data_IF_374872110179
#
_entry.id   IF_374872110179
#
_cell.length_a   1.000
_cell.length_b   1.000
_cell.length_c   1.000
_cell.angle_alpha   90.00
_cell.angle_beta   90.00
_cell.angle_gamma   90.00
#
_symmetry.space_group_name_H-M   'P 1'
#
loop_
_entity.id
_entity.type
_entity.pdbx_description
1 polymer ?
#
# COMPACT_ATOMS: atom_id res chain seq x y z
N UNK A 1 7.51 5.22 2.92
CA UNK A 1 9.12 5.18 3.37
C UNK A 1 8.16 3.37 3.41
N UNK A 2 9.26 2.35 2.79
CA UNK A 2 9.85 1.34 2.52
C UNK A 2 10.58 0.37 3.47
N UNK A 3 11.03 -0.70 3.33
CA UNK A 3 12.26 -1.46 4.40
C UNK A 3 11.73 -3.04 3.17
N UNK A 4 12.91 -3.53 2.75
CA UNK A 4 13.25 -5.09 2.85
C UNK A 4 12.95 -5.57 3.63
N UNK A 5 12.77 -6.81 3.54
CA UNK A 5 12.72 -7.92 4.48
C UNK A 5 13.56 -8.15 5.71
N UNK A 6 14.59 -7.98 5.13
CA UNK A 6 16.06 -8.43 5.61
C UNK A 6 16.72 -7.02 6.70
N UNK A 7 16.15 -5.90 6.31
CA UNK A 7 15.80 -4.67 6.70
C UNK A 7 17.80 -3.85 5.68
N UNK A 8 18.11 -4.58 5.17
CA UNK A 8 19.04 -4.08 4.53
C UNK A 8 18.69 -2.81 3.64
N UNK A 9 17.99 -2.84 3.31
CA UNK A 9 17.32 -1.84 2.20
C UNK A 9 16.02 -0.49 2.67
N UNK A 10 16.41 0.72 2.11
CA UNK A 10 15.49 1.44 3.24
C UNK A 10 15.31 2.46 1.26
N UNK A 11 13.64 2.59 1.10
CA UNK A 11 13.47 3.31 -0.36
C UNK A 11 12.53 3.84 0.46
N UNK A 12 12.22 5.04 -0.03
CA UNK A 12 12.01 6.72 -0.13
C UNK A 12 11.92 7.65 -0.63
N UNK A 13 10.78 8.73 -0.76
CA UNK A 13 10.37 9.86 -1.66
C UNK A 13 11.17 10.65 -1.39
N UNK A 14 11.99 11.45 -1.60
CA UNK A 14 12.37 12.91 -1.84
C UNK A 14 12.42 13.67 -2.79
N UNK A 15 11.47 14.90 -2.42
CA UNK A 15 11.70 16.01 -3.72
C UNK A 15 10.50 15.44 -4.43
N UNK A 16 9.76 14.36 -4.62
CA UNK A 16 8.81 14.23 -5.82
C UNK A 16 9.56 12.42 -6.53
N UNK A 17 11.55 12.41 -6.15
CA UNK A 17 12.02 11.27 -6.50
C UNK A 17 12.08 9.53 -5.33
N UNK A 18 11.90 8.80 -6.04
CA UNK A 18 12.34 7.42 -5.62
C UNK A 18 13.87 7.08 -5.07
N UNK A 19 14.34 7.01 -4.11
CA UNK A 19 15.63 6.55 -3.70
C UNK A 19 16.02 5.71 -2.35
N UNK A 20 16.67 4.77 -2.70
CA UNK A 20 17.02 3.48 -2.40
C UNK A 20 18.81 3.66 -1.52
N UNK A 21 18.56 3.60 -0.05
CA UNK A 21 19.28 3.37 1.05
C UNK A 21 19.94 2.40 1.25
N UNK A 22 20.95 1.89 1.42
CA UNK A 22 21.10 0.77 2.40
C UNK A 22 22.35 1.12 3.58
N UNK A 23 21.73 0.46 4.83
CA UNK A 23 22.38 0.63 5.94
C UNK A 23 24.19 -0.05 5.95
N UNK A 24 24.15 -1.22 5.23
CA UNK A 24 24.91 -2.17 5.02
C UNK A 24 26.33 -1.52 4.54
N UNK A 25 25.68 -1.02 3.22
CA UNK A 25 26.71 0.03 2.53
C UNK A 25 26.97 1.60 2.69
N UNK A 26 26.32 2.56 3.03
CA UNK A 26 25.88 3.52 3.64
C UNK A 26 26.40 4.59 2.01
N UNK A 27 25.35 3.91 1.45
CA UNK A 27 25.40 4.74 0.13
C UNK A 27 23.37 4.83 -0.44
N UNK A 28 23.47 5.60 -0.99
CA UNK A 28 22.07 6.15 -1.74
C UNK A 28 22.25 6.20 -2.87
N UNK A 29 21.49 5.69 -3.28
CA UNK A 29 20.75 5.72 -5.47
C UNK A 29 19.85 6.44 -5.35
N UNK A 30 19.43 7.22 -6.17
CA UNK A 30 18.36 7.95 -7.15
C UNK A 30 17.94 7.18 -8.01
N UNK A 31 16.49 6.53 -8.11
CA UNK A 31 16.34 5.17 -8.78
C UNK A 31 15.44 5.92 -9.73
N UNK A 32 14.73 7.22 -9.45
CA UNK A 32 13.87 7.96 -10.91
C UNK A 32 14.64 9.40 -11.17
N UNK A 33 14.44 9.78 -12.25
CA UNK A 33 14.84 10.57 -12.91
C UNK A 33 13.99 11.41 -13.81
N UNK A 34 12.62 11.96 -13.17
CA UNK A 34 11.51 12.35 -13.80
C UNK A 34 11.49 13.43 -13.27
N UNK A 35 10.97 14.88 -13.73
CA UNK A 35 10.19 16.16 -13.55
C UNK A 35 8.84 16.04 -12.63
N UNK A 36 8.33 14.44 -12.68
CA UNK A 36 6.89 14.44 -12.35
C UNK A 36 7.08 14.26 -10.78
N UNK A 37 6.44 14.23 -9.91
CA UNK A 37 6.34 13.17 -9.12
C UNK A 37 6.05 11.70 -8.30
N UNK A 38 6.64 11.25 -7.93
CA UNK A 38 6.78 9.80 -7.49
C UNK A 38 6.27 9.56 -6.21
N UNK A 39 5.19 8.40 -5.65
CA UNK A 39 4.60 8.10 -4.51
C UNK A 39 5.06 6.70 -3.80
N UNK A 40 4.10 6.29 -3.18
CA UNK A 40 4.46 4.63 -2.24
C UNK A 40 5.45 3.36 -2.78
N UNK A 41 6.32 3.86 -2.82
CA UNK A 41 7.52 2.99 -2.64
C UNK A 41 7.34 1.65 -2.05
N UNK A 42 7.15 0.28 -2.85
CA UNK A 42 6.93 -0.81 -2.05
C UNK A 42 7.87 -2.25 -2.60
N UNK A 43 9.21 -2.80 -2.27
CA UNK A 43 9.68 -3.41 -2.60
C UNK A 43 8.70 -4.90 -2.39
N UNK A 44 9.78 -5.68 -3.47
CA UNK A 44 9.16 -7.33 -3.69
C UNK A 44 9.76 -7.55 -2.20
N UNK A 45 8.97 -8.78 -2.24
CA UNK A 45 9.80 -9.98 -1.04
C UNK A 45 11.19 -9.99 -1.02
N UNK A 46 11.62 -10.13 -2.14
CA UNK A 46 12.93 -10.67 -2.57
C UNK A 46 14.14 -9.35 -2.32
N UNK A 47 13.27 -8.15 -2.28
CA UNK A 47 13.91 -7.10 -2.30
C UNK A 47 14.50 -6.64 -4.05
N UNK A 48 14.23 -7.85 -5.02
CA UNK A 48 15.28 -7.03 -6.33
C UNK A 48 14.28 -6.43 -7.30
N UNK A 49 12.88 -5.87 -6.67
CA UNK A 49 11.62 -5.29 -7.28
C UNK A 49 11.35 -4.08 -6.61
N UNK A 50 11.25 -2.85 -6.71
CA UNK A 50 10.48 -1.80 -6.76
C UNK A 50 9.62 -1.39 -7.22
N UNK A 51 8.28 -1.51 -6.61
CA UNK A 51 7.05 -0.45 -7.61
C UNK A 51 7.16 0.81 -6.56
N UNK A 52 6.32 1.70 -7.21
CA UNK A 52 5.76 2.98 -7.00
C UNK A 52 4.59 3.79 -7.70
N UNK A 53 4.07 4.73 -7.47
CA UNK A 53 3.11 5.23 -8.05
C UNK A 53 4.21 6.44 -8.54
N UNK A 54 3.51 6.90 -10.04
CA UNK A 54 4.16 8.16 -10.35
C UNK A 54 3.40 8.80 -11.68
N UNK A 55 3.52 10.05 -11.54
CA UNK A 55 2.92 11.22 -12.28
C UNK A 55 3.15 11.28 -13.99
N UNK A 56 4.23 10.66 -14.08
CA UNK A 56 4.59 11.09 -15.51
C UNK A 56 3.95 10.42 -16.87
N UNK A 57 2.94 9.86 -16.74
CA UNK A 57 1.92 9.92 -18.05
C UNK A 57 0.73 10.63 -17.74
N UNK A 58 1.03 12.04 -17.07
CA UNK A 58 -0.02 12.55 -16.58
C UNK A 58 -0.97 12.40 -15.82
N UNK A 59 -1.30 11.39 -15.13
CA UNK A 59 -2.17 10.60 -14.23
C UNK A 59 -1.18 9.49 -13.22
N UNK A 60 -1.87 9.29 -12.23
CA UNK A 60 -1.26 8.59 -11.66
C UNK A 60 -1.22 6.59 -11.60
N UNK A 61 0.01 6.57 -12.73
CA UNK A 61 0.27 5.25 -12.63
C UNK A 61 1.42 4.55 -11.66
N UNK A 62 1.20 2.98 -12.27
CA UNK A 62 2.61 2.04 -11.39
C UNK A 62 3.35 1.66 -12.08
N UNK A 63 4.40 2.17 -11.89
CA UNK A 63 6.42 1.66 -12.41
C UNK A 63 6.97 0.77 -11.35
N UNK A 64 7.69 -0.17 -12.10
CA UNK A 64 8.51 -0.92 -11.51
C UNK A 64 9.78 -0.72 -12.09
N UNK A 65 10.33 -0.62 -11.35
CA UNK A 65 12.21 -0.49 -11.12
C UNK A 65 12.65 -2.41 -10.76
N UNK A 66 13.88 -2.78 -11.60
CA UNK A 66 13.88 -4.59 -11.56
C UNK A 66 15.75 -4.22 -11.48
N UNK A 67 16.17 -4.91 -10.37
CA UNK A 67 17.60 -4.97 -10.96
C UNK A 67 17.84 -6.34 -12.14
N UNK A 68 18.42 -6.19 -12.57
CA UNK A 68 18.56 -6.63 -14.07
C UNK A 68 20.00 -7.93 -13.79
N UNK A 69 20.74 -7.76 -12.91
CA UNK A 69 21.97 -8.49 -12.88
C UNK A 69 21.94 -9.49 -11.82
N UNK A 70 22.11 -10.83 -11.58
CA UNK A 70 22.18 -11.96 -11.02
C UNK A 70 22.64 -11.40 -9.53
N UNK A 71 23.76 -10.93 -10.49
CA UNK A 71 25.00 -10.66 -8.85
C UNK A 71 24.52 -9.61 -8.36
N UNK A 72 23.58 -8.61 -8.89
CA UNK A 72 23.72 -7.11 -8.32
C UNK A 72 22.05 -7.90 -6.59
N UNK A 73 22.68 -7.45 -5.87
CA UNK A 73 21.86 -8.09 -4.87
C UNK A 73 20.78 -6.84 -3.92
N UNK A 74 21.22 -5.70 -4.34
CA UNK A 74 20.97 -4.72 -3.61
C UNK A 74 20.91 -3.32 -4.38
N UNK A 75 19.75 -2.68 -4.72
CA UNK A 75 19.65 -1.31 -5.50
C UNK A 75 20.24 -0.63 -5.47
N UNK A 76 20.88 -0.01 -3.56
CA UNK A 76 22.08 1.03 -3.89
C UNK A 76 23.23 0.85 -4.68
N UNK A 77 23.27 0.00 -5.17
CA UNK A 77 24.99 -0.47 -5.72
C UNK A 77 24.66 -1.01 -7.02
N UNK A 78 23.47 -1.59 -7.48
CA UNK A 78 22.80 -1.85 -9.20
C UNK A 78 23.43 -1.36 -9.25
N UNK A 79 24.01 -1.92 -10.86
CA UNK A 79 24.59 -1.25 -11.92
C UNK A 79 23.90 -0.97 -13.10
N UNK A 80 22.48 -2.08 -13.29
CA UNK A 80 21.48 -2.56 -14.31
C UNK A 80 19.90 -2.17 -13.74
N UNK A 81 19.31 -1.29 -14.22
CA UNK A 81 17.62 -1.16 -13.16
C UNK A 81 17.35 -0.83 -14.26
N UNK A 82 16.22 -1.66 -14.26
CA UNK A 82 14.95 -1.04 -15.54
C UNK A 82 13.66 -0.88 -14.51
N UNK A 83 13.43 -0.23 -15.33
CA UNK A 83 11.95 0.69 -15.08
C UNK A 83 10.97 0.38 -16.04
N UNK A 84 9.88 -0.08 -15.58
CA UNK A 84 8.36 -0.54 -16.84
C UNK A 84 6.96 0.21 -16.26
N UNK A 85 6.54 0.88 -16.94
CA UNK A 85 4.82 0.79 -15.90
C UNK A 85 4.73 -0.72 -16.07
N UNK A 86 3.73 -0.82 -15.37
CA UNK A 86 2.76 -2.13 -15.23
C UNK A 86 1.39 -2.26 -15.65
N UNK A 87 0.67 -1.27 -16.32
CA UNK A 87 -0.19 -0.77 -16.74
C UNK A 87 0.16 0.23 -18.12
N UNK A 88 -0.64 -0.22 -19.28
CA UNK A 88 -1.02 0.43 -20.08
C UNK A 88 -1.02 2.00 -20.02
N UNK A 89 -0.61 2.96 -20.86
CA UNK A 89 -1.01 3.66 -20.22
C UNK A 89 -2.66 4.10 -21.15
N UNK A 90 -3.73 4.15 -20.19
CA UNK A 90 -5.06 4.06 -20.52
C UNK A 90 -5.81 5.39 -19.80
N UNK A 91 -5.00 6.25 -18.97
CA UNK A 91 -6.08 7.16 -18.12
C UNK A 91 -6.38 6.93 -17.10
N UNK A 92 -6.42 5.57 -16.32
CA UNK A 92 -7.05 5.16 -15.57
C UNK A 92 -5.52 5.36 -13.93
N UNK A 93 -6.03 6.19 -12.97
CA UNK A 93 -5.43 6.53 -12.03
C UNK A 93 -5.57 5.10 -11.49
N UNK A 94 -4.33 4.92 -10.90
CA UNK A 94 -3.72 3.64 -10.19
C UNK A 94 -2.05 4.28 -9.17
N UNK A 95 -2.76 3.87 -8.05
CA UNK A 95 -2.09 4.34 -6.40
C UNK A 95 -1.67 3.29 -5.57
N UNK A 96 -0.91 3.59 -4.76
CA UNK A 96 -0.44 2.44 -3.14
C UNK A 96 -0.73 1.11 -3.54
N UNK A 97 0.64 0.84 -4.32
CA UNK A 97 0.86 -0.21 -4.94
C UNK A 97 1.66 -1.14 -3.79
N UNK A 98 0.76 -2.52 -3.72
CA UNK A 98 1.66 -3.47 -2.14
C UNK A 98 1.95 -4.58 -2.94
N UNK A 99 2.96 -5.13 -2.93
CA UNK A 99 3.31 -6.77 -2.99
C UNK A 99 2.36 -7.87 -1.72
N UNK A 100 1.70 -9.21 -2.79
CA UNK A 100 1.45 -9.86 -1.85
C UNK A 100 2.51 -10.56 -1.29
N UNK A 101 2.46 -11.54 -0.12
CA UNK A 101 3.75 -11.94 0.87
C UNK A 101 5.09 -12.88 -0.11
N UNK A 102 4.00 -13.51 -1.33
CA UNK A 102 5.12 -14.42 -1.95
C UNK A 102 5.43 -13.90 -2.94
N UNK A 103 5.32 -12.37 -3.32
CA UNK A 103 5.96 -11.83 -4.63
C UNK A 103 5.15 -11.72 -5.79
N UNK A 104 3.91 -12.86 -5.74
CA UNK A 104 3.32 -13.24 -7.16
C UNK A 104 2.58 -12.36 -7.45
N UNK A 105 2.02 -11.30 -6.70
CA UNK A 105 0.51 -10.44 -7.00
C UNK A 105 0.95 -8.99 -6.42
N UNK A 106 0.08 -8.21 -7.00
CA UNK A 106 1.01 -6.73 -6.75
C UNK A 106 -0.99 -6.10 -6.56
N UNK A 107 -1.15 -5.56 -5.52
CA UNK A 107 -2.52 -4.95 -4.92
C UNK A 107 -1.97 -3.20 -5.32
N UNK A 108 -2.81 -2.77 -5.66
CA UNK A 108 -3.49 -1.26 -6.25
C UNK A 108 -4.59 -0.81 -5.88
N UNK A 109 -4.96 0.34 -5.87
CA UNK A 109 -5.76 0.99 -5.60
C UNK A 109 -6.56 1.79 -7.10
N UNK A 110 -7.53 1.71 -7.81
CA UNK A 110 -7.84 2.25 -8.74
C UNK A 110 -9.00 3.58 -8.55
N UNK A 111 -9.01 4.21 -9.47
CA UNK A 111 -9.90 5.38 -8.94
C UNK A 111 -10.09 6.10 -7.70
N UNK A 112 -8.92 5.85 -7.17
CA UNK A 112 -9.24 6.06 -5.98
C UNK A 112 -9.99 5.35 -4.40
N UNK A 113 -10.95 4.54 -4.73
CA UNK A 113 -11.55 4.07 -4.29
C UNK A 113 -12.14 2.27 -4.68
N UNK A 114 -11.29 1.94 -5.44
CA UNK A 114 -11.63 0.45 -5.99
C UNK A 114 -9.96 -0.44 -5.47
N UNK A 115 -10.32 -1.25 -4.42
CA UNK A 115 -8.80 -1.86 -4.44
C UNK A 115 -9.29 -3.20 -5.33
N UNK A 116 -7.96 -3.40 -6.05
CA UNK A 116 -7.91 -4.58 -6.99
C UNK A 116 -6.46 -5.23 -6.91
N UNK A 117 -6.27 -6.28 -7.82
CA UNK A 117 -5.14 -7.04 -6.96
C UNK A 117 -4.79 -7.87 -9.09
N UNK A 118 -3.31 -7.52 -9.63
CA UNK A 118 -3.34 -8.24 -10.80
C UNK A 118 -2.02 -9.25 -10.52
N UNK A 119 -2.18 -10.17 -11.16
CA UNK A 119 -1.01 -11.38 -10.95
C UNK A 119 0.08 -11.17 -12.25
N UNK A 120 1.39 -10.82 -11.26
CA UNK A 120 2.68 -10.10 -11.96
C UNK A 120 2.76 -11.27 -13.41
N UNK A 121 2.37 -12.75 -13.08
CA UNK A 121 2.85 -13.65 -14.52
C UNK A 121 1.97 -13.55 -15.29
N UNK A 122 0.49 -13.99 -14.99
CA UNK A 122 -0.80 -13.90 -16.25
C UNK A 122 -1.23 -12.31 -16.33
N UNK A 123 -0.87 -11.28 -15.72
CA UNK A 123 -1.16 -10.07 -16.01
C UNK A 123 -3.09 -9.91 -16.09
N UNK A 124 -3.15 -11.11 -15.39
CA UNK A 124 -5.02 -10.50 -14.77
C UNK A 124 -5.05 -10.54 -13.54
N UNK A 125 -5.92 -8.85 -13.68
CA UNK A 125 -6.79 -8.47 -12.72
C UNK A 125 -7.57 -8.72 -12.03
N UNK A 126 -7.91 -8.80 -11.12
CA UNK A 126 -9.68 -9.29 -10.09
C UNK A 126 -10.09 -8.41 -9.64
N UNK A 127 -10.72 -7.85 -8.78
CA UNK A 127 -11.18 -6.95 -8.46
C UNK A 127 -11.73 -7.57 -6.51
N UNK A 128 -11.44 -6.29 -6.07
CA UNK A 128 -11.49 -6.73 -4.52
C UNK A 128 -12.67 -6.15 -3.57
N UNK A 129 -12.65 -5.01 -3.71
CA UNK A 129 -13.65 -4.05 -3.70
C UNK A 129 -14.47 -3.61 -4.73
N UNK A 130 -15.67 -2.90 -4.23
CA UNK A 130 -16.57 -2.29 -5.22
C UNK A 130 -17.00 -0.77 -5.22
N UNK A 131 -15.80 -0.55 -4.20
CA UNK A 131 -15.79 1.41 -4.15
C UNK A 131 -16.35 2.21 -3.37
N UNK A 132 -17.73 1.23 -3.21
CA UNK A 132 -18.60 1.72 -2.51
C UNK A 132 -18.77 2.10 -1.02
N UNK A 133 -17.27 1.57 -0.44
CA UNK A 133 -17.35 1.71 0.80
C UNK A 133 -16.16 3.05 1.12
N UNK A 134 -15.67 3.57 -0.02
CA UNK A 134 -14.81 4.97 0.22
C UNK A 134 -15.62 5.62 -0.58
N UNK A 135 -15.10 7.23 -0.76
CA UNK A 135 -15.49 8.23 -1.55
C UNK A 135 -14.42 8.51 -2.49
N UNK A 136 -13.33 8.01 -1.91
CA UNK A 136 -12.41 9.00 -3.14
C UNK A 136 -11.64 10.21 -3.36
N UNK A 137 -12.16 10.86 -2.60
CA UNK A 137 -12.09 12.13 -2.62
C UNK A 137 -10.55 12.86 -2.08
N UNK A 138 -9.65 11.83 -1.74
CA UNK A 138 -8.00 12.31 -1.95
C UNK A 138 -7.32 11.54 -2.90
N UNK A 139 -5.99 11.50 -2.71
CA UNK A 139 -4.75 10.63 -3.48
C UNK A 139 -4.66 9.62 -2.73
N UNK A 140 -4.89 10.11 -1.35
CA UNK A 140 -4.74 8.52 -0.48
C UNK A 140 -6.25 8.00 -0.12
N UNK A 141 -6.21 7.01 -0.69
CA UNK A 141 -7.62 6.86 -0.33
C UNK A 141 -7.88 6.02 0.46
N UNK A 142 -7.29 5.31 1.17
CA UNK A 142 -7.54 4.50 1.96
C UNK A 142 -6.64 3.22 2.65
N UNK A 143 -5.74 3.24 3.91
CA UNK A 143 -4.91 1.85 4.28
C UNK A 143 -5.64 0.75 4.03
N UNK A 144 -4.67 -0.42 3.44
CA UNK A 144 -5.21 -1.80 3.02
C UNK A 144 -3.61 -2.32 3.64
N UNK A 145 -3.59 -3.60 3.95
CA UNK A 145 -2.81 -4.71 4.15
C UNK A 145 -2.95 -6.10 3.98
N UNK A 146 -2.06 -6.72 3.35
CA UNK A 146 -1.89 -8.36 2.94
C UNK A 146 -2.02 -8.92 4.27
N UNK A 147 -2.91 -10.14 4.27
CA UNK A 147 -2.58 -10.54 5.86
C UNK A 147 -1.01 -11.65 5.10
N UNK A 148 -0.54 -11.99 6.32
CA UNK A 148 0.47 -12.91 6.04
C UNK A 148 0.56 -14.24 5.05
N UNK A 149 -0.47 -14.98 5.10
CA UNK A 149 -0.60 -15.41 4.10
C UNK A 149 -1.50 -15.45 2.54
N UNK A 150 -1.95 -14.47 2.76
CA UNK A 150 -2.00 -13.74 1.26
C UNK A 150 -3.74 -14.15 1.01
N UNK A 151 -4.12 -14.65 1.63
CA UNK A 151 -5.14 -14.96 1.69
C UNK A 151 -6.22 -13.35 1.55
N UNK A 152 -6.11 -12.49 3.14
CA UNK A 152 -7.17 -11.68 3.24
C UNK A 152 -6.71 -10.59 3.10
N UNK A 153 -6.98 -9.45 2.67
CA UNK A 153 -6.74 -7.74 3.34
C UNK A 153 -7.49 -7.05 4.67
N UNK A 154 -6.85 -6.64 5.56
CA UNK A 154 -7.52 -5.61 6.28
C UNK A 154 -7.46 -4.42 5.65
N UNK A 155 -8.73 -4.00 6.04
CA UNK A 155 -8.48 -2.48 5.22
C UNK A 155 -9.59 -1.49 6.36
N UNK A 156 -9.23 0.03 5.94
CA UNK A 156 -10.06 0.85 6.01
C UNK A 156 -11.39 1.27 5.32
N UNK A 157 -12.57 1.21 6.26
CA UNK A 157 -13.91 1.98 5.45
C UNK A 157 -14.20 3.16 6.08
N UNK A 158 -15.25 3.56 5.34
CA UNK A 158 -15.65 4.56 5.82
C UNK A 158 -17.11 3.91 6.37
N UNK A 159 -17.42 4.36 8.04
CA UNK A 159 -18.07 3.82 8.49
C UNK A 159 -19.63 4.21 8.00
N UNK A 160 -20.56 3.32 7.63
CA UNK A 160 -22.10 4.10 7.32
C UNK A 160 -22.13 5.03 6.60
N UNK A 161 -21.36 5.44 5.73
CA UNK A 161 -21.17 6.37 4.84
C UNK A 161 -20.99 7.85 5.67
N UNK A 162 -20.86 7.57 6.46
CA UNK A 162 -20.43 8.83 7.55
C UNK A 162 -19.32 9.25 7.50
N UNK A 163 -18.44 10.31 6.59
CA UNK A 163 -17.17 10.84 7.02
C UNK A 163 -17.86 12.09 7.91
N UNK A 164 -16.65 12.02 9.13
CA UNK A 164 -15.35 11.44 9.11
C UNK A 164 -14.95 9.92 9.33
N UNK A 165 -16.15 9.56 9.77
CA UNK A 165 -15.85 8.34 10.94
C UNK A 165 -15.33 7.10 9.71
N UNK A 166 -14.56 6.10 10.31
CA UNK A 166 -13.83 5.07 9.70
C UNK A 166 -13.89 4.12 10.60
N UNK A 167 -13.98 3.24 9.99
CA UNK A 167 -13.94 1.49 10.59
C UNK A 167 -12.98 0.14 9.84
N UNK A 168 -12.20 -0.41 10.56
CA UNK A 168 -11.56 -1.07 10.32
C UNK A 168 -12.21 -2.66 9.58
N UNK A 169 -12.09 -3.29 9.09
CA UNK A 169 -13.21 -4.57 7.62
C UNK A 169 -11.69 -5.39 7.45
N UNK A 170 -12.34 -6.73 6.94
CA UNK A 170 -11.28 -7.68 6.67
C UNK A 170 -12.37 -8.24 5.19
N UNK A 171 -11.80 -8.15 4.09
CA UNK A 171 -12.17 -8.84 2.89
C UNK A 171 -11.09 -10.41 2.87
N UNK A 172 -12.08 -11.15 1.70
CA UNK A 172 -11.42 -12.25 0.93
C UNK A 172 -10.08 -11.69 -0.40
N UNK A 173 -9.05 -12.00 -0.18
CA UNK A 173 -8.18 -11.88 -1.78
C UNK A 173 -8.89 -12.32 -2.48
N UNK A 174 -9.80 -13.44 -3.03
CA UNK A 174 -10.06 -14.09 -3.88
C UNK A 174 -11.29 -13.11 -5.05
N UNK A 175 -11.60 -12.05 -4.42
CA UNK A 175 -12.35 -11.40 -5.25
C UNK A 175 -13.78 -11.54 -4.86
N UNK A 176 -14.36 -12.19 -4.16
CA UNK A 176 -16.34 -12.42 -3.30
C UNK A 176 -16.68 -11.15 -3.71
N UNK A 177 -15.83 -9.87 -2.76
CA UNK A 177 -16.04 -9.05 -2.85
C UNK A 177 -16.83 -8.82 -1.52
N UNK A 178 -17.08 -9.74 -0.50
CA UNK A 178 -17.23 -10.06 0.62
C UNK A 178 -16.61 -9.22 1.67
N UNK A 179 -17.33 -7.87 2.73
CA UNK A 179 -16.12 -7.04 3.15
C UNK A 179 -16.89 -7.76 4.63
N UNK A 180 -15.94 -7.74 5.95
CA UNK A 180 -16.24 -8.10 7.10
C UNK A 180 -15.69 -6.57 7.78
N UNK A 181 -17.19 -5.85 8.38
CA UNK A 181 -16.39 -5.08 9.28
C UNK A 181 -16.21 -4.99 10.43
N UNK A 182 -15.33 -5.24 10.65
CA UNK A 182 -14.66 -5.98 12.27
C UNK A 182 -14.66 -4.90 13.75
N UNK A 183 -14.91 -3.03 13.57
CA UNK A 183 -14.91 -2.47 14.38
C UNK A 183 -16.44 -2.44 14.67
N UNK A 184 -17.03 -1.71 13.49
CA UNK A 184 -18.51 -1.04 13.55
C UNK A 184 -18.85 -0.35 14.67
N UNK A 185 -18.21 0.74 15.14
CA UNK A 185 -18.45 1.21 16.08
C UNK A 185 -19.08 3.09 16.18
N UNK A 186 -18.41 3.37 15.16
CA UNK A 186 -18.71 4.60 14.73
C UNK A 186 -17.79 5.75 15.33
N UNK A 187 -16.88 5.66 15.65
CA UNK A 187 -15.86 6.13 15.99
C UNK A 187 -14.82 6.44 14.60
N UNK A 188 -13.39 7.14 15.05
CA UNK A 188 -12.74 7.19 13.68
C UNK A 188 -11.49 6.00 14.11
N UNK A 189 -11.85 4.61 13.48
CA UNK A 189 -10.86 3.68 13.32
C UNK A 189 -10.08 3.66 12.05
N UNK A 190 -8.68 3.35 12.05
CA UNK A 190 -8.25 3.50 11.08
C UNK A 190 -6.51 2.78 11.42
N UNK A 191 -5.81 2.75 10.36
CA UNK A 191 -4.68 1.84 10.26
C UNK A 191 -4.15 0.77 10.71
N UNK A 192 -5.14 -0.25 10.27
CA UNK A 192 -5.22 -1.97 10.40
C UNK A 192 -3.92 -2.42 9.90
N UNK A 193 -2.91 -3.44 10.84
CA UNK A 193 -2.06 -4.48 10.60
C UNK A 193 -2.62 -5.39 10.98
N UNK A 194 -1.94 -6.74 10.16
CA UNK A 194 -1.69 -7.89 10.91
C UNK A 194 -0.58 -7.78 11.67
N UNK A 195 -1.26 -9.11 12.96
CA UNK A 195 -0.40 -9.49 13.99
C UNK A 195 -0.69 -10.99 14.33
N UNK A 196 0.39 -11.49 15.27
CA UNK A 196 0.33 -12.83 15.64
C UNK A 196 0.07 -13.30 14.37
N UNK A 197 0.94 -13.60 12.91
CA UNK A 197 0.67 -14.32 11.80
C UNK A 197 -0.44 -14.11 11.56
N UNK A 198 -0.96 -13.35 11.60
CA UNK A 198 -2.52 -13.16 10.94
C UNK A 198 -3.72 -13.81 11.53
N UNK A 199 -3.49 -14.53 12.79
CA UNK A 199 -4.43 -14.36 14.11
C UNK A 199 -4.85 -13.34 14.72
N UNK A 200 -4.73 -11.72 14.34
CA UNK A 200 -5.27 -11.04 14.88
C UNK A 200 -5.15 -9.47 14.01
N UNK A 201 -6.03 -8.63 13.90
CA UNK A 201 -5.42 -7.20 13.43
C UNK A 201 -5.36 -5.86 14.66
N UNK A 202 -4.44 -5.60 14.52
CA UNK A 202 -4.25 -4.10 15.33
C UNK A 202 -4.52 -2.84 14.85
N UNK A 203 -5.32 -2.05 15.08
CA UNK A 203 -5.64 -0.63 14.82
C UNK A 203 -5.42 0.37 15.96
N UNK A 204 -5.76 1.48 15.48
CA UNK A 204 -5.84 2.69 16.25
C UNK A 204 -7.50 3.18 16.21
N UNK A 205 -7.90 3.93 17.16
CA UNK A 205 -9.53 4.31 17.62
C UNK A 205 -8.92 5.88 18.08
N UNK A 206 -9.93 6.42 18.22
CA UNK A 206 -10.11 7.73 19.24
C UNK A 206 -11.10 7.16 20.13
N UNK A 207 -11.54 5.87 20.20
CA UNK A 207 -13.17 5.67 21.46
C UNK A 207 -12.83 6.00 22.42
N UNK A 208 -12.17 5.82 23.37
CA UNK A 208 -11.39 6.32 24.55
C UNK A 208 -10.45 7.07 24.88
N UNK A 209 -10.40 7.85 23.68
CA UNK A 209 -9.71 8.74 23.76
C UNK A 209 -10.51 10.34 24.06
N UNK A 210 -9.33 11.21 24.51
CA UNK A 210 -10.02 12.86 24.65
C UNK A 210 -10.49 13.41 23.04
N UNK A 211 -11.34 13.93 22.84
CA UNK A 211 -11.81 14.49 21.67
C UNK A 211 -11.91 16.07 21.72
N UNK A 212 -10.97 16.33 21.40
CA UNK A 212 -11.48 17.97 20.82
C UNK A 212 -12.75 18.53 20.07
N UNK A 213 -13.70 19.16 21.11
CA UNK A 213 -14.73 19.45 20.25
C UNK A 213 -14.45 20.80 19.43
N UNK A 214 -13.73 21.45 18.97
CA UNK A 214 -13.54 22.06 17.68
C UNK A 214 -12.25 22.34 17.08
N UNK A 215 -11.25 21.00 17.34
CA UNK A 215 -10.20 21.01 16.71
C UNK A 215 -9.77 19.59 16.15
N UNK A 216 -9.20 19.43 15.15
CA UNK A 216 -8.82 18.32 14.41
C UNK A 216 -7.60 17.27 14.78
N UNK A 217 -7.98 17.18 16.63
CA UNK A 217 -7.17 16.84 17.35
C UNK A 217 -7.75 15.42 18.51
N UNK A 218 -7.66 14.24 18.25
CA UNK A 218 -8.13 13.15 19.00
C UNK A 218 -7.15 12.58 19.65
N UNK A 219 -7.01 12.17 20.75
CA UNK A 219 -6.37 10.68 21.42
C UNK A 219 -6.88 9.99 20.82
N UNK A 220 -6.08 9.06 20.04
CA UNK A 220 -5.98 7.42 19.56
C UNK A 220 -5.57 6.30 20.48
N UNK A 221 -5.92 5.50 20.52
CA UNK A 221 -5.66 3.95 21.62
C UNK A 221 -5.20 3.36 20.65
N UNK A 222 -4.45 2.08 20.81
CA UNK A 222 -4.61 1.14 19.99
C UNK A 222 -4.58 -0.38 21.22
N UNK A 223 -5.50 -0.74 19.58
CA UNK A 223 -6.56 -2.07 19.91
C UNK A 223 -5.96 -3.13 18.86
N UNK A 224 -6.59 -4.28 19.56
CA UNK A 224 -6.19 -5.59 18.88
C UNK A 224 -8.10 -5.93 18.64
N UNK A 225 -8.07 -7.09 17.27
CA UNK A 225 -8.89 -7.79 17.39
C UNK A 225 -8.45 -9.20 17.06
N UNK A 226 -8.74 -10.29 18.16
CA UNK A 226 -8.15 -11.65 17.84
C UNK A 226 -9.39 -12.27 16.62
N UNK A 227 -8.52 -13.05 15.56
CA UNK A 227 -9.80 -13.70 14.87
C UNK A 227 -9.95 -15.21 14.65
#
# INVERSE_FOLDING_TARGET
LTVTADGEQIAFVSRGEVFVTSDKYQTTKQITHTPEGESDPCFSPDGRKLVYTSERDGYYNIYMATIMREEDLNFAYSTLIEETPLFADDGVERTQPLFSPDGKELAFIENRNILKVINLETKKVRQITDGTQHYGTSAYAFDYQWSPDGKWFALELVSNMRDPYSDVGIVSSNGDMKIYNITNDGYITGGPKWALDGNAVTFYSNRYGMRSHASWGSQNDAFICFM
#
